data_IF_642881052976
#
_entry.id   IF_642881052976
#
_cell.length_a   1.000
_cell.length_b   1.000
_cell.length_c   1.000
_cell.angle_alpha   90.00
_cell.angle_beta   90.00
_cell.angle_gamma   90.00
#
_symmetry.space_group_name_H-M   'P 1'
#
loop_
_entity.id
_entity.type
_entity.pdbx_description
1 polymer ?
#
# COMPACT_ATOMS: atom_id res chain seq x y z
N UNK A 1 -11.82 19.74 34.92
CA UNK A 1 -12.60 18.09 34.35
C UNK A 1 -13.01 16.99 35.86
N UNK A 2 -14.29 17.41 35.79
CA UNK A 2 -14.43 16.15 37.49
C UNK A 2 -14.32 14.74 36.82
N UNK A 3 -13.69 14.15 37.32
CA UNK A 3 -13.82 12.06 37.30
C UNK A 3 -15.04 11.57 36.36
N UNK A 4 -16.05 12.51 37.17
CA UNK A 4 -17.67 11.63 36.86
C UNK A 4 -18.52 12.03 36.12
N UNK A 5 -17.59 13.18 35.31
CA UNK A 5 -17.88 14.12 33.69
C UNK A 5 -17.60 13.37 32.59
N UNK A 6 -16.89 12.41 32.46
CA UNK A 6 -16.14 11.61 31.41
C UNK A 6 -16.90 10.36 31.22
N UNK A 7 -17.74 11.07 29.47
CA UNK A 7 -18.33 9.72 29.17
C UNK A 7 -17.85 9.90 27.61
N UNK A 8 -17.85 8.03 27.46
CA UNK A 8 -16.85 8.05 26.12
C UNK A 8 -17.65 8.47 24.78
N UNK A 9 -17.02 8.80 23.98
CA UNK A 9 -17.73 9.27 23.13
C UNK A 9 -18.31 8.52 21.52
N UNK A 10 -17.92 6.81 21.91
CA UNK A 10 -18.35 6.01 21.09
C UNK A 10 -18.69 4.60 22.12
N UNK A 11 -19.78 4.36 21.65
CA UNK A 11 -20.81 3.06 22.16
C UNK A 11 -19.79 1.73 22.42
N UNK A 12 -19.66 0.49 24.08
CA UNK A 12 -19.06 -0.06 24.43
C UNK A 12 -20.11 -1.06 24.11
N UNK A 13 -19.81 -2.14 23.04
CA UNK A 13 -20.58 -3.22 22.52
C UNK A 13 -19.82 -4.06 23.85
N UNK A 14 -21.02 -4.79 24.87
CA UNK A 14 -20.62 -5.55 25.70
C UNK A 14 -20.58 -6.80 25.29
N UNK A 15 -19.28 -7.86 25.48
CA UNK A 15 -19.64 -8.98 25.03
C UNK A 15 -20.57 -9.81 25.45
N UNK A 16 -20.76 -10.70 24.11
CA UNK A 16 -21.82 -12.31 24.18
C UNK A 16 -21.38 -13.08 25.26
N UNK A 17 -22.38 -13.46 26.77
CA UNK A 17 -22.14 -14.48 27.57
C UNK A 17 -22.68 -15.88 27.02
N UNK A 18 -21.66 -16.39 26.85
CA UNK A 18 -22.07 -18.09 26.06
C UNK A 18 -22.13 -19.37 27.19
N UNK A 19 -23.06 -19.43 26.94
CA UNK A 19 -23.67 -20.61 28.16
C UNK A 19 -24.55 -20.65 29.64
N UNK A 20 -25.64 -19.58 29.62
CA UNK A 20 -26.18 -18.85 30.37
C UNK A 20 -27.57 -18.52 30.13
N UNK A 21 -27.85 -19.12 29.42
CA UNK A 21 -29.41 -19.25 28.93
C UNK A 21 -29.63 -18.15 27.53
N UNK A 22 -30.31 -18.09 26.82
CA UNK A 22 -31.07 -17.16 25.75
C UNK A 22 -30.48 -17.55 24.72
N UNK A 23 -29.92 -16.77 23.79
CA UNK A 23 -29.81 -17.12 22.35
C UNK A 23 -28.84 -17.75 21.70
N UNK A 24 -28.04 -18.00 23.00
CA UNK A 24 -26.78 -19.11 22.88
C UNK A 24 -26.23 -20.32 24.10
N UNK A 25 -27.45 -20.43 24.58
CA UNK A 25 -27.32 -21.19 25.70
C UNK A 25 -27.28 -22.62 25.52
N UNK A 26 -28.30 -23.61 25.07
CA UNK A 26 -27.84 -24.93 25.23
C UNK A 26 -27.42 -25.93 24.48
N UNK A 27 -26.65 -25.41 23.13
CA UNK A 27 -25.82 -25.89 22.79
C UNK A 27 -24.44 -24.71 22.39
N UNK A 28 -24.72 -23.75 23.07
CA UNK A 28 -23.91 -21.99 22.64
C UNK A 28 -23.58 -21.99 21.15
N UNK A 29 -24.39 -22.28 20.22
CA UNK A 29 -24.27 -22.25 18.83
C UNK A 29 -23.10 -23.11 18.01
N UNK A 30 -22.56 -24.52 18.61
CA UNK A 30 -21.71 -25.69 18.15
C UNK A 30 -23.01 -26.81 17.72
N UNK A 31 -24.11 -26.90 18.05
CA UNK A 31 -24.73 -27.71 17.53
C UNK A 31 -24.49 -29.26 18.43
N UNK A 32 -24.89 -30.01 18.34
CA UNK A 32 -25.11 -31.50 19.29
C UNK A 32 -23.85 -31.98 19.63
N UNK A 33 -23.91 -32.57 18.48
CA UNK A 33 -21.86 -33.65 18.43
C UNK A 33 -21.65 -33.21 17.31
N UNK A 34 -20.32 -33.89 17.50
CA UNK A 34 -19.25 -33.86 16.04
C UNK A 34 -18.18 -33.28 16.34
N UNK A 35 -16.87 -33.41 15.55
CA UNK A 35 -15.73 -32.81 15.52
C UNK A 35 -15.89 -31.21 16.34
N UNK A 36 -16.58 -30.16 15.47
CA UNK A 36 -16.83 -28.56 15.60
C UNK A 36 -17.43 -28.49 16.96
N UNK A 37 -18.24 -29.34 17.25
CA UNK A 37 -18.46 -29.51 18.71
C UNK A 37 -17.95 -29.22 20.16
N UNK A 38 -16.70 -30.34 19.87
CA UNK A 38 -15.80 -30.67 21.12
C UNK A 38 -15.36 -29.78 20.87
N UNK A 39 -14.28 -29.55 21.98
CA UNK A 39 -13.12 -28.76 22.58
C UNK A 39 -11.83 -29.29 21.44
N UNK A 40 -11.24 -28.43 21.16
CA UNK A 40 -9.83 -28.44 20.50
C UNK A 40 -10.22 -29.42 18.93
N UNK A 41 -11.53 -29.49 18.99
CA UNK A 41 -11.97 -30.22 17.64
C UNK A 41 -11.67 -29.43 16.43
N UNK A 42 -10.69 -28.78 15.62
CA UNK A 42 -10.91 -27.88 14.46
C UNK A 42 -10.87 -29.04 12.99
N UNK A 43 -11.38 -28.11 11.91
CA UNK A 43 -11.33 -28.88 11.09
C UNK A 43 -9.96 -28.19 10.66
N UNK A 44 -9.46 -29.44 9.80
CA UNK A 44 -7.90 -28.94 9.05
C UNK A 44 -8.38 -28.07 7.69
N UNK A 45 -7.67 -26.73 7.99
CA UNK A 45 -7.92 -25.74 7.07
C UNK A 45 -7.38 -26.60 5.34
N UNK A 46 -8.32 -26.62 4.40
CA UNK A 46 -8.25 -26.65 3.31
C UNK A 46 -7.16 -26.11 2.13
N UNK A 47 -7.08 -24.81 2.94
CA UNK A 47 -6.15 -23.94 2.76
C UNK A 47 -4.34 -24.28 1.56
N UNK A 48 -4.32 -25.33 2.57
CA UNK A 48 -2.67 -26.22 3.35
C UNK A 48 -2.85 -26.94 1.62
N UNK A 49 -4.67 -27.92 1.26
CA UNK A 49 -3.69 -28.51 0.19
C UNK A 49 -3.97 -27.82 -0.80
N UNK A 50 -5.08 -26.48 -0.96
CA UNK A 50 -4.77 -25.26 -2.19
C UNK A 50 -3.23 -24.92 -1.91
N UNK A 51 -2.47 -24.40 -1.39
CA UNK A 51 -1.24 -23.91 -1.25
C UNK A 51 -0.35 -25.05 -1.98
N UNK A 52 -0.42 -26.27 -2.02
CA UNK A 52 0.54 -27.58 -2.37
C UNK A 52 0.34 -27.73 -3.86
N UNK A 53 -1.27 -27.53 -4.36
CA UNK A 53 -1.20 -27.21 -5.65
C UNK A 53 -0.40 -26.42 -6.53
N UNK A 54 -0.69 -25.29 -5.93
CA UNK A 54 0.06 -24.11 -6.74
C UNK A 54 1.87 -24.45 -7.17
N UNK A 55 2.22 -24.43 -8.26
CA UNK A 55 3.33 -24.17 -8.35
C UNK A 55 4.64 -23.19 -7.35
N UNK A 56 5.70 -23.23 -7.19
CA UNK A 56 6.48 -22.28 -5.84
C UNK A 56 6.81 -21.60 -6.98
N UNK A 57 6.43 -20.13 -6.42
CA UNK A 57 7.26 -18.65 -6.89
C UNK A 57 8.78 -18.68 -6.79
N UNK A 58 9.39 -18.71 -8.07
CA UNK A 58 10.94 -18.49 -8.35
C UNK A 58 11.57 -17.86 -7.26
N UNK A 59 12.06 -19.14 -6.71
CA UNK A 59 13.03 -19.07 -5.47
C UNK A 59 12.80 -17.76 -4.69
N UNK A 60 13.61 -18.59 -3.18
CA UNK A 60 13.20 -17.34 -1.88
C UNK A 60 13.45 -16.52 -1.34
N UNK A 61 14.70 -16.04 -2.21
CA UNK A 61 15.72 -14.55 -2.36
C UNK A 61 15.88 -13.99 -3.72
N UNK A 62 14.85 -14.32 -5.10
CA UNK A 62 15.30 -14.29 -6.57
C UNK A 62 14.56 -12.13 -6.21
N UNK A 63 15.42 -11.79 -5.21
CA UNK A 63 15.15 -10.21 -5.35
C UNK A 63 16.09 -9.45 -6.30
N UNK A 64 15.38 -8.86 -7.27
CA UNK A 64 16.04 -7.52 -8.26
C UNK A 64 17.65 -7.18 -7.99
N UNK A 65 18.08 -6.99 -8.37
CA UNK A 65 19.56 -6.70 -8.17
C UNK A 65 19.88 -4.91 -8.72
N UNK A 66 18.73 -4.23 -9.21
CA UNK A 66 18.37 -3.00 -9.64
C UNK A 66 17.51 -2.28 -8.49
N UNK A 67 17.95 -1.68 -8.19
CA UNK A 67 16.89 -0.52 -7.57
C UNK A 67 16.18 -0.03 -7.81
N UNK A 68 14.74 -0.20 -7.39
CA UNK A 68 13.44 0.58 -8.63
C UNK A 68 13.51 2.00 -8.20
N UNK A 69 13.51 2.24 -9.38
CA UNK A 69 13.41 4.30 -9.47
C UNK A 69 11.17 4.33 -8.75
N UNK A 70 11.29 4.89 -8.00
CA UNK A 70 9.69 5.81 -7.46
C UNK A 70 9.74 6.78 -9.28
N UNK A 71 8.25 6.02 -9.31
CA UNK A 71 7.99 6.52 -10.58
C UNK A 71 6.81 7.59 -10.85
N UNK A 72 6.92 8.82 -11.30
CA UNK A 72 6.21 10.30 -12.29
C UNK A 72 6.20 10.62 -13.42
N UNK A 73 5.07 10.75 -13.38
CA UNK A 73 3.79 11.17 -14.81
C UNK A 73 4.08 12.56 -15.18
N UNK A 74 4.28 12.42 -16.52
CA UNK A 74 3.99 14.35 -17.08
C UNK A 74 2.66 14.72 -16.26
N UNK A 75 1.90 14.34 -16.12
CA UNK A 75 0.32 14.56 -16.36
C UNK A 75 0.60 15.25 -14.45
N UNK A 76 1.05 14.45 -13.57
CA UNK A 76 1.73 14.72 -12.15
C UNK A 76 2.16 16.30 -12.03
N UNK A 77 3.67 16.15 -13.00
CA UNK A 77 4.46 17.18 -12.86
C UNK A 77 3.46 18.46 -13.41
N UNK A 78 2.65 18.52 -14.48
CA UNK A 78 2.09 19.96 -15.06
C UNK A 78 1.33 20.26 -14.38
N UNK A 79 0.55 19.07 -13.26
CA UNK A 79 -0.68 19.46 -12.13
C UNK A 79 -0.11 20.71 -10.91
N UNK A 80 1.32 20.09 -10.87
CA UNK A 80 1.82 20.48 -9.23
C UNK A 80 3.00 21.96 -9.71
N UNK A 81 3.67 21.83 -10.85
CA UNK A 81 4.18 22.74 -11.62
C UNK A 81 4.32 23.76 -12.24
N UNK A 82 4.91 24.77 -11.81
CA UNK A 82 4.23 25.82 -12.76
C UNK A 82 5.48 26.14 -13.88
N UNK A 83 5.38 27.29 -14.78
CA UNK A 83 6.15 27.30 -15.85
C UNK A 83 7.86 27.88 -16.00
N UNK A 84 8.69 26.96 -16.37
CA UNK A 84 9.97 27.40 -15.50
C UNK A 84 10.46 26.92 -14.27
N UNK A 85 9.67 26.07 -14.11
CA UNK A 85 10.14 25.90 -12.74
C UNK A 85 10.89 24.00 -12.79
N UNK A 86 12.30 23.92 -11.81
CA UNK A 86 12.89 22.94 -11.88
C UNK A 86 12.39 21.64 -11.06
N UNK A 87 12.07 20.36 -11.84
CA UNK A 87 11.85 19.35 -11.12
C UNK A 87 13.03 18.06 -11.10
N UNK A 88 13.56 18.57 -10.06
CA UNK A 88 14.75 17.54 -9.00
C UNK A 88 13.72 16.52 -7.90
N UNK A 89 14.65 15.58 -7.79
CA UNK A 89 14.49 14.58 -6.98
C UNK A 89 14.02 15.29 -5.09
N UNK A 90 14.42 16.19 -5.03
CA UNK A 90 14.01 17.77 -3.66
C UNK A 90 13.35 17.95 -3.95
N UNK A 91 13.21 18.70 -4.56
CA UNK A 91 11.61 19.51 -5.54
C UNK A 91 10.28 18.92 -5.20
N UNK A 92 10.70 17.03 -5.52
CA UNK A 92 9.65 16.50 -5.71
C UNK A 92 9.45 15.97 -4.37
N UNK A 93 9.94 15.85 -3.41
CA UNK A 93 9.85 15.41 -2.00
C UNK A 93 9.00 16.74 -0.78
N UNK A 94 9.43 17.91 -1.59
CA UNK A 94 8.87 19.19 -0.74
C UNK A 94 7.54 19.31 -1.21
N UNK A 95 6.94 18.71 -2.75
CA UNK A 95 5.74 19.14 -2.71
C UNK A 95 5.13 17.52 -2.14
N UNK A 96 5.26 16.47 -1.76
CA UNK A 96 5.17 15.10 -1.10
C UNK A 96 4.59 14.42 -2.19
N UNK A 97 5.31 14.41 -3.83
CA UNK A 97 5.02 13.85 -4.51
C UNK A 97 5.82 12.31 -4.59
N UNK A 98 7.09 12.65 -4.06
CA UNK A 98 7.76 11.32 -3.50
C UNK A 98 7.91 11.53 -2.48
N UNK A 99 7.91 10.17 -1.22
CA UNK A 99 8.61 9.83 -0.37
C UNK A 99 9.78 9.54 -0.25
N UNK A 100 10.43 9.93 1.02
CA UNK A 100 11.28 9.10 1.33
C UNK A 100 11.39 7.19 1.30
N UNK A 101 12.38 6.58 1.05
CA UNK A 101 12.75 5.42 1.23
C UNK A 101 13.52 5.22 1.76
N UNK A 102 13.33 4.64 2.71
CA UNK A 102 14.76 4.19 3.87
C UNK A 102 15.48 5.20 4.34
N UNK A 103 14.84 6.32 4.45
CA UNK A 103 15.37 7.37 5.02
C UNK A 103 16.14 8.45 4.18
N UNK A 104 15.97 7.73 2.54
CA UNK A 104 16.78 8.47 1.71
C UNK A 104 15.52 9.23 0.54
N UNK A 105 16.55 9.77 -0.07
CA UNK A 105 15.57 10.45 -1.41
C UNK A 105 16.06 9.47 -2.55
N UNK A 106 14.96 8.68 -2.56
CA UNK A 106 14.87 7.92 -4.13
C UNK A 106 15.39 8.32 -5.53
N UNK A 107 15.70 6.99 -6.28
CA UNK A 107 16.02 7.99 -7.95
C UNK A 107 14.61 7.65 -8.29
N UNK A 108 14.34 9.16 -9.02
CA UNK A 108 12.82 8.93 -9.56
C UNK A 108 13.34 9.01 -11.22
N UNK A 109 12.31 8.51 -11.85
CA UNK A 109 11.89 8.21 -13.37
C UNK A 109 10.90 8.70 -13.64
N UNK A 110 10.90 9.61 -14.78
CA UNK A 110 9.65 9.86 -15.47
C UNK A 110 9.62 9.29 -16.91
N UNK A 111 7.56 8.92 -16.77
CA UNK A 111 7.27 8.17 -17.87
C UNK A 111 6.49 9.07 -18.46
N UNK A 112 6.19 9.12 -19.90
CA UNK A 112 5.63 9.63 -20.81
C UNK A 112 3.78 9.45 -20.72
N UNK A 113 3.18 9.33 -19.52
CA UNK A 113 1.77 9.01 -19.58
C UNK A 113 1.69 11.08 -19.37
N UNK A 114 0.41 11.43 -20.21
CA UNK A 114 0.00 13.13 -20.37
C UNK A 114 1.13 13.77 -21.13
N UNK A 115 0.82 15.22 -21.32
CA UNK A 115 1.22 16.40 -22.09
C UNK A 115 1.61 17.29 -21.12
N UNK A 116 2.66 17.52 -21.12
CA UNK A 116 3.54 18.31 -20.34
C UNK A 116 3.62 19.93 -21.17
N UNK A 117 2.57 20.60 -21.32
CA UNK A 117 2.57 22.01 -22.33
C UNK A 117 2.95 23.01 -21.58
N UNK A 118 3.62 22.97 -20.52
CA UNK A 118 4.54 24.07 -19.98
C UNK A 118 5.74 23.75 -19.62
N UNK A 119 6.66 24.46 -19.98
CA UNK A 119 8.08 24.78 -20.09
C UNK A 119 8.69 24.00 -18.50
N UNK A 120 9.07 23.02 -18.35
CA UNK A 120 9.97 22.21 -17.16
C UNK A 120 11.03 22.32 -17.47
N UNK A 121 11.79 22.23 -16.63
CA UNK A 121 13.57 22.12 -16.53
C UNK A 121 13.29 20.80 -15.69
N UNK A 122 14.38 19.25 -16.14
CA UNK A 122 14.52 18.33 -15.22
C UNK A 122 15.79 18.46 -14.93
N UNK A 123 15.80 18.07 -13.86
CA UNK A 123 17.40 17.82 -12.88
C UNK A 123 17.60 16.70 -12.14
N UNK A 124 18.32 15.68 -12.53
CA UNK A 124 18.85 14.28 -12.25
C UNK A 124 17.52 13.55 -12.07
N UNK A 125 17.15 13.43 -12.99
CA UNK A 125 15.99 12.01 -13.14
C UNK A 125 16.04 11.45 -14.42
N UNK A 126 15.87 9.68 -14.29
CA UNK A 126 15.53 9.39 -15.17
C UNK A 126 14.86 9.38 -16.50
N UNK A 127 14.50 8.87 -17.55
CA UNK A 127 13.61 8.91 -18.92
C UNK A 127 13.08 7.44 -18.57
N UNK A 128 11.84 7.39 -19.36
CA UNK A 128 11.43 6.17 -20.08
C UNK A 128 11.30 6.42 -21.35
N UNK A 129 11.61 5.71 -22.51
CA UNK A 129 11.97 5.90 -24.08
C UNK A 129 10.73 6.72 -24.28
N UNK A 130 9.43 6.69 -23.83
CA UNK A 130 8.55 7.60 -24.49
C UNK A 130 8.68 9.09 -24.49
N UNK A 131 8.86 8.76 -22.34
CA UNK A 131 9.12 10.23 -22.25
C UNK A 131 10.30 11.07 -22.79
N UNK A 132 11.47 10.49 -23.23
CA UNK A 132 12.33 10.79 -23.73
C UNK A 132 11.79 11.87 -25.24
N UNK A 133 11.34 11.18 -26.05
CA UNK A 133 10.65 11.59 -27.22
C UNK A 133 9.92 12.88 -27.01
N UNK A 134 9.60 13.23 -25.99
CA UNK A 134 8.62 14.62 -26.11
C UNK A 134 9.46 15.42 -25.24
N UNK A 135 11.11 15.36 -24.92
CA UNK A 135 12.18 15.94 -24.16
C UNK A 135 12.88 16.58 -25.09
N UNK A 136 13.19 17.92 -25.42
CA UNK A 136 14.37 18.51 -26.15
C UNK A 136 15.12 18.40 -24.51
N UNK A 137 16.43 17.70 -25.12
CA UNK A 137 17.75 18.12 -24.25
C UNK A 137 18.98 18.85 -24.70
N UNK A 138 18.96 20.01 -24.03
CA UNK A 138 19.55 20.64 -23.99
C UNK A 138 21.10 19.86 -23.36
N UNK A 139 22.25 19.84 -24.08
CA UNK A 139 23.57 19.21 -23.77
C UNK A 139 24.41 20.43 -23.44
N UNK A 140 24.89 20.57 -22.35
CA UNK A 140 26.12 21.21 -22.11
C UNK A 140 27.11 20.14 -21.67
#
# INVERSE_FOLDING_TARGET
>A
MQSHHLTRRTSMRKGRRIGRGGKRGTYSGRGIKGLGARAGGKMRPEERDIIKKIPKLRGYRFVAFRVKPVVVNFDTVAKHFKDGEVVSPASLLERGLVRRVNGRTPVVKILGRGEAKKTIIFKDVQFSKRASAHVTQEKK
#
